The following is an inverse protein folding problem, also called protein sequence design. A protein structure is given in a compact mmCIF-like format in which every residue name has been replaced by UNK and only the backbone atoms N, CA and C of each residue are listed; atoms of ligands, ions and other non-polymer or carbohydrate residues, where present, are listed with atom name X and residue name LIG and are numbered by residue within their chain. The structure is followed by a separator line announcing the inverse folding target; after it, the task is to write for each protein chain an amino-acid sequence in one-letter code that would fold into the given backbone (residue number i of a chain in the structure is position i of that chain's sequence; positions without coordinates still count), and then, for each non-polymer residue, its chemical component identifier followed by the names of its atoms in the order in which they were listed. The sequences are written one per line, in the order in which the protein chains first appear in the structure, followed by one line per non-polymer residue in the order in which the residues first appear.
data_IF_089084342294
#
_entry.id   IF_089084342294
#
_cell.length_a   1.000
_cell.length_b   1.000
_cell.length_c   1.000
_cell.angle_alpha   90.00
_cell.angle_beta   90.00
_cell.angle_gamma   90.00
#
_symmetry.space_group_name_H-M   'P 1'
#
loop_
_entity.id
_entity.type
_entity.pdbx_description
1 polymer ?
#
# COMPACT_ATOMS: atom_id res chain seq x y z
N UNK A 1 15.43 25.97 9.50
CA UNK A 1 16.57 26.88 10.10
C UNK A 1 17.09 25.51 11.07
N UNK A 2 18.51 25.21 10.60
CA UNK A 2 19.27 23.83 11.30
C UNK A 2 20.83 24.18 11.39
N UNK A 3 21.11 24.17 12.77
CA UNK A 3 22.53 24.61 13.04
C UNK A 3 22.73 23.04 13.77
N UNK A 4 23.99 22.47 13.48
CA UNK A 4 24.80 21.97 14.22
C UNK A 4 26.05 22.86 15.08
N UNK A 5 25.67 22.56 16.40
CA UNK A 5 26.82 23.83 17.20
C UNK A 5 27.95 22.89 17.60
N UNK A 6 29.15 23.69 17.69
CA UNK A 6 30.24 23.18 18.65
C UNK A 6 30.49 22.61 19.82
N UNK A 7 29.04 22.19 20.47
CA UNK A 7 29.20 21.63 21.42
C UNK A 7 28.53 20.35 21.07
N UNK A 8 28.26 19.55 19.59
CA UNK A 8 27.67 18.71 19.60
C UNK A 8 26.52 19.00 19.58
N UNK A 9 25.48 19.52 19.67
CA UNK A 9 23.85 19.68 19.79
C UNK A 9 23.50 19.93 18.31
N UNK A 10 22.11 19.46 18.16
CA UNK A 10 21.59 20.27 17.05
C UNK A 10 20.56 20.92 17.33
N UNK A 11 20.60 22.06 16.82
CA UNK A 11 19.14 22.89 16.62
C UNK A 11 18.39 23.65 15.64
N UNK A 12 17.08 23.25 15.90
CA UNK A 12 16.21 23.30 14.42
C UNK A 12 15.00 23.69 14.60
N UNK A 13 14.17 24.35 13.64
CA UNK A 13 12.93 24.93 14.06
C UNK A 13 12.20 23.53 12.71
N UNK A 14 11.30 22.62 13.41
CA UNK A 14 9.89 21.99 12.91
C UNK A 14 8.81 22.80 12.28
N UNK A 15 8.56 23.58 10.98
CA UNK A 15 7.62 24.45 10.36
C UNK A 15 6.59 23.31 9.40
N UNK A 16 5.65 23.71 9.38
CA UNK A 16 4.15 23.77 9.12
C UNK A 16 3.86 24.85 7.93
N UNK A 17 2.65 25.10 7.68
CA UNK A 17 2.13 25.93 6.53
C UNK A 17 1.84 27.31 7.62
N UNK A 18 1.76 27.05 8.70
CA UNK A 18 1.34 28.71 9.90
C UNK A 18 2.00 28.51 11.29
N UNK A 19 2.95 27.59 11.45
CA UNK A 19 3.49 27.60 12.59
C UNK A 19 4.80 27.21 12.62
N UNK A 20 5.56 27.25 13.30
CA UNK A 20 7.02 27.08 13.52
C UNK A 20 7.22 26.47 15.27
N UNK A 21 8.10 25.39 15.63
CA UNK A 21 8.59 25.18 16.77
C UNK A 21 9.73 25.09 16.93
N UNK A 22 10.72 25.41 17.59
CA UNK A 22 11.82 25.18 17.83
C UNK A 22 12.25 23.96 17.97
N UNK A 23 13.07 23.31 18.01
CA UNK A 23 13.76 22.15 18.57
C UNK A 23 15.13 22.15 18.73
N UNK A 24 15.35 20.78 19.61
CA UNK A 24 16.74 20.14 19.97
C UNK A 24 17.19 19.00 19.85
N UNK A 25 18.09 18.48 19.74
CA UNK A 25 18.87 17.12 19.72
C UNK A 25 20.21 17.13 20.52
N UNK A 26 20.44 17.05 21.48
CA UNK A 26 21.46 16.55 22.57
C UNK A 26 22.70 15.27 21.32
N UNK A 27 23.75 16.14 21.86
CA UNK A 27 24.66 15.18 21.41
C UNK A 27 25.21 13.91 21.81
N UNK A 28 24.09 13.43 22.87
CA UNK A 28 23.79 11.55 23.21
C UNK A 28 22.59 10.81 22.13
N UNK A 29 22.28 12.01 21.41
CA UNK A 29 20.95 11.53 21.03
C UNK A 29 21.29 11.59 19.23
N UNK A 30 22.06 12.21 18.79
CA UNK A 30 22.73 12.32 17.37
C UNK A 30 23.50 11.32 17.23
N UNK A 31 24.00 10.73 18.23
CA UNK A 31 25.40 9.77 17.60
C UNK A 31 24.67 8.63 16.77
N UNK A 32 23.54 8.23 16.57
CA UNK A 32 23.06 7.19 16.17
C UNK A 32 22.13 7.35 14.36
N UNK A 33 22.33 8.90 14.56
CA UNK A 33 21.68 9.42 13.44
C UNK A 33 22.55 8.74 11.73
N UNK A 34 21.84 8.11 10.98
CA UNK A 34 22.58 7.95 9.86
C UNK A 34 22.37 8.62 8.93
N UNK A 35 22.12 9.87 9.41
CA UNK A 35 22.19 10.97 8.06
C UNK A 35 22.39 12.22 8.58
N UNK A 36 22.86 12.96 7.81
CA UNK A 36 23.09 14.88 8.10
C UNK A 36 21.91 15.51 7.92
N UNK A 37 21.22 16.06 8.77
CA UNK A 37 19.64 16.77 8.52
C UNK A 37 20.54 18.14 8.15
N UNK A 38 19.07 18.79 6.90
CA UNK A 38 19.78 20.00 6.46
C UNK A 38 18.27 20.61 6.74
N UNK A 39 18.71 22.19 6.18
CA UNK A 39 17.49 22.87 5.86
C UNK A 39 16.75 22.83 4.62
N UNK A 40 14.85 22.66 4.62
CA UNK A 40 14.15 22.49 3.96
C UNK A 40 14.03 20.53 3.89
N UNK A 41 15.07 20.18 4.59
CA UNK A 41 14.53 18.51 5.06
C UNK A 41 13.34 18.45 5.64
N UNK A 42 12.16 17.66 4.72
CA UNK A 42 11.39 17.03 5.54
C UNK A 42 11.45 15.99 6.52
N UNK A 43 10.98 15.75 8.01
CA UNK A 43 11.95 15.29 8.78
C UNK A 43 10.41 14.50 9.39
N UNK A 44 10.56 13.32 10.56
CA UNK A 44 9.80 12.63 11.43
C UNK A 44 10.58 13.02 12.73
N UNK A 45 10.21 13.62 13.42
CA UNK A 45 10.65 13.95 15.23
C UNK A 45 9.66 13.28 16.14
N UNK A 46 10.51 12.61 17.06
CA UNK A 46 10.01 12.38 18.18
C UNK A 46 10.40 12.47 19.06
N UNK A 47 9.83 13.18 20.52
CA UNK A 47 10.92 13.12 21.35
C UNK A 47 9.26 14.19 22.63
N UNK A 48 10.21 14.92 23.83
CA UNK A 48 9.43 15.65 24.38
C UNK A 48 9.12 16.81 24.56
N UNK A 49 7.67 17.81 24.90
CA UNK A 49 8.15 19.42 25.10
C UNK A 49 8.52 19.90 26.44
N UNK A 50 9.32 21.00 26.39
CA UNK A 50 10.44 21.41 27.14
C UNK A 50 10.16 22.81 26.88
N UNK A 51 9.89 23.29 28.59
CA UNK A 51 10.86 24.69 28.76
C UNK A 51 11.90 25.11 28.85
N UNK A 52 12.31 26.18 27.88
CA UNK A 52 13.82 26.78 28.12
C UNK A 52 13.65 27.92 29.13
N UNK A 53 14.18 27.63 29.78
CA UNK A 53 14.35 29.09 31.22
C UNK A 53 14.91 29.98 30.88
N UNK A 54 16.06 29.54 30.38
CA UNK A 54 16.68 31.55 29.94
C UNK A 54 15.62 32.17 29.23
N UNK A 55 14.62 31.89 28.34
CA UNK A 55 14.20 32.62 27.34
C UNK A 55 12.48 32.61 27.67
N UNK A 56 11.85 31.41 28.89
CA UNK A 56 11.00 30.89 29.02
C UNK A 56 10.13 30.66 27.50
N UNK A 57 10.95 29.81 26.45
CA UNK A 57 9.89 28.93 25.56
C UNK A 57 9.70 27.83 25.29
N UNK A 58 8.62 27.58 24.80
CA UNK A 58 8.85 26.27 24.56
C UNK A 58 9.59 25.33 23.52
N UNK A 59 10.10 24.26 23.39
CA UNK A 59 10.97 23.88 22.58
C UNK A 59 10.46 22.54 22.69
N UNK A 60 10.81 21.55 21.43
CA UNK A 60 11.04 20.50 21.39
C UNK A 60 12.32 19.37 21.70
N UNK A 61 12.08 18.75 22.80
CA UNK A 61 13.78 18.17 23.12
C UNK A 61 13.55 16.51 21.97
N UNK A 62 14.12 16.48 20.99
CA UNK A 62 14.26 15.18 20.29
C UNK A 62 15.13 14.19 20.25
N UNK A 63 14.39 12.79 20.81
CA UNK A 63 15.49 11.82 21.08
C UNK A 63 15.66 11.15 19.46
N UNK A 64 14.59 11.22 18.45
CA UNK A 64 14.67 10.12 17.74
C UNK A 64 14.20 11.06 16.30
N UNK A 65 14.46 11.21 14.95
CA UNK A 65 14.45 11.82 13.59
C UNK A 65 14.89 11.04 12.80
N UNK A 66 14.40 11.14 12.10
CA UNK A 66 14.17 10.60 10.76
C UNK A 66 14.08 11.44 9.25
N UNK A 67 14.25 10.99 8.02
CA UNK A 67 14.26 11.89 7.21
C UNK A 67 12.59 11.85 6.63
N UNK A 68 11.33 12.55 6.95
CA UNK A 68 10.38 12.14 6.21
C UNK A 68 10.01 12.16 5.07
N UNK A 69 9.31 11.23 4.60
CA UNK A 69 8.95 11.25 3.31
C UNK A 69 9.49 10.42 2.17
N UNK A 70 9.03 9.26 1.44
CA UNK A 70 9.76 8.83 -0.11
C UNK A 70 11.26 8.25 -0.13
N UNK A 71 12.63 8.99 0.58
CA UNK A 71 13.41 8.27 0.05
C UNK A 71 13.54 7.09 -0.01
N UNK A 72 13.58 6.12 1.18
CA UNK A 72 13.51 5.08 1.73
C UNK A 72 13.10 4.04 0.56
N UNK A 73 11.50 4.03 0.68
CA UNK A 73 10.37 3.47 -0.08
C UNK A 73 10.58 3.67 -1.42
N UNK A 74 10.80 5.13 -1.78
CA UNK A 74 10.56 5.30 -3.21
C UNK A 74 11.86 4.45 -3.93
N UNK A 75 12.77 4.65 -3.58
CA UNK A 75 14.45 4.19 -3.85
C UNK A 75 14.39 2.28 -3.64
N UNK A 76 13.37 1.84 -3.33
CA UNK A 76 12.85 0.20 -2.98
C UNK A 76 12.02 0.21 -3.89
N UNK A 77 10.54 0.86 -4.01
CA UNK A 77 10.01 0.74 -5.17
C UNK A 77 10.78 0.92 -6.56
N UNK A 78 11.62 1.88 -6.91
CA UNK A 78 12.28 1.83 -8.43
C UNK A 78 13.04 0.80 -8.27
N UNK A 79 13.68 0.33 -7.66
CA UNK A 79 14.51 -0.87 -7.64
C UNK A 79 13.76 -2.01 -7.78
N UNK A 80 12.84 -2.61 -6.75
CA UNK A 80 11.91 -3.37 -7.18
C UNK A 80 11.62 -3.33 -8.46
N UNK A 81 10.79 -1.98 -8.76
CA UNK A 81 10.37 -1.86 -10.30
C UNK A 81 11.17 -2.26 -11.66
N UNK A 82 12.28 -1.30 -11.47
CA UNK A 82 13.15 -2.04 -12.05
C UNK A 82 13.68 -3.61 -12.15
N UNK A 83 14.13 -4.35 -11.02
CA UNK A 83 13.68 -5.45 -11.10
C UNK A 83 12.78 -6.72 -12.09
N UNK A 84 11.94 -6.56 -11.39
CA UNK A 84 10.39 -7.41 -12.21
C UNK A 84 10.25 -6.76 -13.44
N UNK A 85 10.28 -5.38 -13.93
CA UNK A 85 10.17 -5.03 -15.40
C UNK A 85 11.39 -6.18 -16.17
N UNK A 86 12.72 -5.95 -15.85
CA UNK A 86 13.89 -6.85 -16.17
C UNK A 86 13.34 -8.36 -16.17
N UNK A 87 12.63 -8.64 -15.27
CA UNK A 87 12.26 -10.05 -15.27
C UNK A 87 10.99 -10.08 -16.51
N UNK A 88 10.23 -9.11 -17.02
CA UNK A 88 9.37 -9.20 -17.91
C UNK A 88 7.83 -9.07 -17.09
N UNK A 89 7.80 -8.72 -15.72
CA UNK A 89 6.41 -9.19 -14.99
C UNK A 89 5.28 -7.84 -15.47
N UNK A 90 5.90 -7.17 -15.90
CA UNK A 90 4.84 -6.11 -16.29
C UNK A 90 4.54 -6.14 -17.78
N UNK A 91 5.16 -6.86 -18.64
CA UNK A 91 4.16 -6.75 -20.29
C UNK A 91 2.94 -6.95 -20.39
N UNK A 92 2.74 -6.81 -21.25
CA UNK A 92 1.36 -6.35 -21.72
C UNK A 92 0.62 -7.83 -22.02
N UNK A 93 2.04 -8.83 -22.52
CA UNK A 93 1.29 -9.91 -23.18
C UNK A 93 1.36 -11.21 -22.52
N UNK A 94 1.99 -10.51 -21.26
CA UNK A 94 1.09 -11.77 -20.13
C UNK A 94 -0.30 -11.12 -19.37
N UNK A 95 -0.84 -9.95 -19.85
CA UNK A 95 -2.03 -9.81 -18.88
C UNK A 95 -3.50 -10.38 -19.69
N UNK A 96 -4.31 -10.45 -18.96
CA UNK A 96 -5.48 -11.83 -19.31
C UNK A 96 -6.49 -10.61 -19.50
N UNK A 97 -7.24 -10.75 -20.44
CA UNK A 97 -8.52 -10.02 -20.48
C UNK A 97 -9.58 -10.15 -19.50
N UNK A 98 -10.23 -9.22 -19.17
CA UNK A 98 -11.08 -9.29 -17.89
C UNK A 98 -12.68 -9.77 -18.59
N UNK A 99 -13.07 -10.73 -17.85
CA UNK A 99 -14.57 -11.14 -18.36
C UNK A 99 -15.98 -9.97 -18.80
N UNK A 100 -16.54 -10.39 -19.73
CA UNK A 100 -17.27 -9.32 -20.46
C UNK A 100 -18.81 -9.30 -18.83
N UNK A 101 -18.39 -10.70 -18.41
CA UNK A 101 -19.82 -10.83 -17.61
C UNK A 101 -19.43 -11.60 -16.25
N UNK A 102 -18.62 -11.68 -15.53
CA UNK A 102 -18.30 -12.16 -14.83
C UNK A 102 -19.65 -12.73 -14.04
N UNK A 103 -19.75 -13.89 -13.34
CA UNK A 103 -20.46 -14.70 -12.94
C UNK A 103 -20.04 -15.00 -11.35
N UNK A 104 -18.68 -14.92 -10.91
CA UNK A 104 -18.17 -14.89 -9.50
C UNK A 104 -17.18 -13.64 -9.67
N UNK A 105 -17.26 -12.52 -9.22
CA UNK A 105 -15.65 -11.99 -8.67
C UNK A 105 -15.23 -12.22 -6.84
N UNK A 106 -14.20 -12.29 -6.79
CA UNK A 106 -13.50 -12.95 -5.68
C UNK A 106 -12.65 -11.29 -5.53
N UNK A 107 -12.87 -10.92 -4.31
CA UNK A 107 -12.12 -9.51 -3.32
C UNK A 107 -11.54 -9.89 -2.58
N UNK A 108 -10.39 -9.68 -2.93
CA UNK A 108 -9.44 -9.48 -1.24
C UNK A 108 -9.36 -7.86 -0.74
N UNK A 109 -9.44 -8.23 0.37
CA UNK A 109 -9.30 -6.56 1.06
C UNK A 109 -9.93 -6.70 2.82
N UNK A 110 -10.16 -5.17 3.15
CA UNK A 110 -10.93 -5.54 4.97
C UNK A 110 -11.96 -5.61 5.03
N UNK A 111 -12.41 -6.45 5.46
CA UNK A 111 -14.02 -6.51 5.83
C UNK A 111 -14.80 -5.04 6.62
N UNK A 112 -13.75 -4.28 7.10
CA UNK A 112 -13.85 -3.16 8.07
C UNK A 112 -14.13 -1.60 7.37
N UNK A 113 -13.18 -1.82 6.05
CA UNK A 113 -12.90 -0.75 5.09
C UNK A 113 -14.42 0.10 4.39
N UNK A 114 -14.39 1.31 4.24
CA UNK A 114 -15.67 1.26 3.09
C UNK A 114 -15.83 1.27 2.13
N UNK A 115 -14.51 1.03 1.53
CA UNK A 115 -13.47 0.17 -0.09
C UNK A 115 -14.39 -1.24 -0.59
N UNK A 116 -15.14 -2.18 0.40
CA UNK A 116 -15.86 -3.50 0.18
C UNK A 116 -17.05 -2.81 0.22
N UNK A 117 -17.51 -1.95 0.97
CA UNK A 117 -18.70 -1.38 1.02
C UNK A 117 -19.61 -0.68 -0.29
N UNK A 118 -18.64 -0.06 -0.61
CA UNK A 118 -18.47 0.86 -1.81
C UNK A 118 -18.66 -0.38 -2.98
N UNK A 119 -17.87 -0.98 -2.96
CA UNK A 119 -17.74 -1.94 -4.39
C UNK A 119 -19.03 -3.24 -4.51
N UNK A 120 -18.83 -3.21 -3.56
CA UNK A 120 -20.34 -4.30 -3.11
C UNK A 120 -21.78 -3.62 -3.69
N UNK A 121 -22.09 -2.11 -3.08
CA UNK A 121 -23.00 -1.26 -3.49
C UNK A 121 -23.09 -1.78 -5.05
N UNK A 122 -21.29 -0.73 -5.77
CA UNK A 122 -21.92 -0.41 -6.92
C UNK A 122 -22.32 -1.91 -7.91
N UNK A 123 -21.41 -3.01 -7.33
CA UNK A 123 -21.82 -3.87 -8.72
C UNK A 123 -22.83 -4.65 -8.56
N UNK A 124 -23.71 -4.86 -7.13
CA UNK A 124 -25.27 -5.36 -6.90
C UNK A 124 -25.99 -4.03 -7.43
N UNK A 125 -25.42 -2.92 -7.78
CA UNK A 125 -26.76 -2.24 -8.39
C UNK A 125 -26.38 -2.07 -10.10
N UNK A 126 -25.20 -2.38 -10.24
CA UNK A 126 -25.31 -2.42 -12.12
C UNK A 126 -25.11 -3.67 -12.82
N UNK A 127 -24.93 -5.20 -11.98
CA UNK A 127 -25.08 -6.15 -12.60
C UNK A 127 -25.35 -7.16 -11.44
N UNK A 128 -26.50 -7.43 -10.60
CA UNK A 128 -26.95 -8.12 -9.65
C UNK A 128 -26.86 -9.77 -9.92
N UNK A 129 -26.33 -10.00 -10.81
CA UNK A 129 -26.28 -11.53 -11.35
C UNK A 129 -25.22 -11.78 -10.78
N UNK A 130 -23.79 -11.21 -10.74
CA UNK A 130 -22.98 -11.39 -10.24
C UNK A 130 -22.86 -11.47 -8.89
N UNK A 131 -22.00 -13.08 -8.70
CA UNK A 131 -21.41 -13.25 -7.19
C UNK A 131 -20.52 -12.41 -6.23
N UNK A 132 -20.37 -11.83 -5.36
CA UNK A 132 -19.26 -11.92 -4.96
C UNK A 132 -18.80 -12.36 -3.34
N UNK A 133 -17.32 -13.26 -3.61
CA UNK A 133 -16.88 -14.10 -2.40
C UNK A 133 -15.74 -12.61 -1.62
N UNK A 134 -15.92 -12.41 -0.64
CA UNK A 134 -14.58 -11.63 0.00
C UNK A 134 -13.55 -12.28 0.93
N UNK A 135 -12.80 -12.19 0.29
CA UNK A 135 -11.37 -12.99 1.62
C UNK A 135 -11.37 -11.82 2.08
N UNK A 136 -11.45 -11.81 3.41
CA UNK A 136 -10.91 -11.08 4.37
C UNK A 136 -9.22 -11.00 4.98
N UNK A 137 -8.69 -9.76 4.50
CA UNK A 137 -6.96 -9.73 4.84
C UNK A 137 -6.96 -8.59 5.03
N UNK A 138 -5.84 -8.32 5.78
CA UNK A 138 -5.40 -7.35 6.39
C UNK A 138 -4.32 -6.52 4.92
N UNK A 139 -4.86 -5.02 4.66
CA UNK A 139 -4.29 -4.64 3.61
C UNK A 139 -3.59 -3.66 4.35
N UNK A 140 -2.76 -3.45 5.42
CA UNK A 140 -2.22 -2.04 5.64
C UNK A 140 -1.43 -3.19 6.98
N UNK A 141 -0.19 -2.22 7.07
CA UNK A 141 0.75 -2.86 8.49
C UNK A 141 1.54 -4.25 7.92
N UNK A 142 2.08 -5.06 9.36
CA UNK A 142 2.81 -5.63 9.23
C UNK A 142 2.07 -6.88 9.03
N UNK A 143 2.38 -7.89 8.26
CA UNK A 143 2.32 -9.09 7.22
C UNK A 143 0.64 -9.12 6.35
N UNK A 144 -0.04 -7.67 6.11
CA UNK A 144 -0.35 -7.67 5.16
C UNK A 144 0.07 -8.43 4.00
N UNK A 145 1.27 -8.53 3.43
CA UNK A 145 1.35 -8.35 2.07
C UNK A 145 1.56 -10.01 1.81
N UNK A 146 1.66 -10.59 3.46
CA UNK A 146 0.83 -12.21 3.11
C UNK A 146 -0.09 -12.30 3.15
N UNK A 147 -1.29 -11.68 3.96
CA UNK A 147 -2.64 -12.43 4.08
C UNK A 147 -3.20 -11.56 2.26
N UNK A 148 -2.63 -11.01 2.07
CA UNK A 148 -3.18 -10.32 0.20
C UNK A 148 -2.99 -11.31 -0.44
N UNK A 149 -1.49 -12.14 -0.25
CA UNK A 149 -0.98 -13.49 -1.39
C UNK A 149 -1.43 -14.49 -0.82
N UNK A 150 -1.89 -14.90 0.37
CA UNK A 150 -3.22 -15.68 1.11
C UNK A 150 -4.40 -15.68 0.68
N UNK A 151 -4.89 -15.07 0.26
CA UNK A 151 -6.62 -14.32 -0.75
C UNK A 151 -6.40 -14.84 -1.87
N UNK A 152 -5.07 -14.32 -3.00
CA UNK A 152 -4.86 -14.72 -4.53
C UNK A 152 -5.05 -16.06 -4.30
N UNK A 153 -4.16 -16.61 -3.57
CA UNK A 153 -3.73 -18.76 -3.46
C UNK A 153 -5.02 -18.88 -3.23
N UNK A 154 -5.95 -18.37 -1.93
CA UNK A 154 -7.44 -19.08 -2.37
C UNK A 154 -8.20 -19.07 -3.19
N UNK A 155 -8.30 -18.07 -3.60
CA UNK A 155 -9.38 -18.02 -4.82
C UNK A 155 -9.14 -18.78 -5.83
N UNK A 156 -7.07 -19.00 -6.53
CA UNK A 156 -6.92 -19.71 -7.50
C UNK A 156 -6.78 -21.51 -7.13
N UNK A 157 -6.96 -21.69 -5.63
CA UNK A 157 -6.40 -23.16 -5.49
C UNK A 157 -7.84 -23.65 -5.61
N UNK A 158 -8.98 -22.80 -5.37
CA UNK A 158 -10.85 -23.17 -5.93
C UNK A 158 -10.73 -23.56 -7.68
N UNK A 159 -9.92 -22.34 -8.03
CA UNK A 159 -10.21 -23.02 -9.61
C UNK A 159 -9.30 -24.06 -10.10
N UNK A 160 -8.58 -24.68 -9.43
CA UNK A 160 -7.87 -25.65 -10.11
C UNK A 160 -8.99 -26.97 -9.55
N UNK A 161 -9.33 -27.08 -7.98
CA UNK A 161 -10.10 -27.99 -7.56
C UNK A 161 -11.11 -28.63 -8.54
N UNK A 162 -12.06 -27.32 -8.87
CA UNK A 162 -13.00 -27.63 -9.97
C UNK A 162 -12.53 -28.02 -11.52
N UNK A 163 -11.43 -27.73 -12.05
CA UNK A 163 -10.55 -27.97 -13.19
C UNK A 163 -11.46 -29.41 -13.28
N UNK A 164 -10.34 -30.43 -12.18
CA UNK A 164 -9.71 -31.62 -11.79
C UNK A 164 -11.09 -32.69 -11.63
N UNK A 165 -12.24 -31.66 -10.77
CA UNK A 165 -13.68 -32.53 -10.34
C UNK A 165 -14.71 -32.78 -11.33
N UNK A 166 -14.88 -33.65 -12.10
CA UNK A 166 -15.77 -33.69 -12.65
C UNK A 166 -17.54 -34.39 -11.50
N UNK A 167 -17.08 -34.21 -9.95
CA UNK A 167 -18.34 -34.28 -9.10
C UNK A 167 -18.86 -31.95 -9.39
N UNK A 168 -20.32 -32.41 -9.28
CA UNK A 168 -21.26 -30.99 -9.15
C UNK A 168 -21.19 -30.45 -7.98
N UNK A 169 -20.36 -30.40 -6.85
CA UNK A 169 -20.58 -30.60 -5.80
C UNK A 169 -19.49 -29.70 -4.73
N UNK A 170 -18.72 -28.88 -5.41
CA UNK A 170 -17.97 -28.13 -4.42
C UNK A 170 -18.64 -26.65 -4.09
N UNK A 171 -18.77 -26.46 -2.72
CA UNK A 171 -20.09 -25.68 -2.14
C UNK A 171 -19.86 -24.15 -2.54
N UNK A 172 -18.10 -23.72 -3.27
CA UNK A 172 -17.77 -22.58 -3.45
C UNK A 172 -17.37 -22.69 -5.25
N UNK A 173 -17.54 -21.65 -5.61
CA UNK A 173 -17.94 -21.66 -7.21
C UNK A 173 -16.50 -20.89 -7.72
N UNK A 174 -15.97 -20.80 -9.35
CA UNK A 174 -14.07 -20.40 -9.61
C UNK A 174 -14.90 -18.78 -9.48
N UNK A 175 -14.08 -17.92 -8.69
CA UNK A 175 -14.16 -16.55 -9.45
C UNK A 175 -13.47 -16.66 -10.58
N UNK A 176 -14.33 -15.69 -11.64
CA UNK A 176 -13.87 -15.13 -13.14
C UNK A 176 -12.79 -13.89 -12.72
N UNK A 177 -12.92 -13.41 -12.10
CA UNK A 177 -11.80 -11.84 -11.92
C UNK A 177 -11.49 -11.63 -10.14
N UNK A 178 -10.63 -11.28 -10.28
CA UNK A 178 -9.99 -11.17 -8.96
C UNK A 178 -10.38 -9.73 -8.41
N UNK A 179 -9.95 -9.11 -7.71
CA UNK A 179 -10.12 -7.53 -6.78
C UNK A 179 -9.13 -7.48 -5.83
N UNK A 180 -7.77 -6.96 -5.80
CA UNK A 180 -7.01 -7.01 -4.34
C UNK A 180 -7.11 -5.07 -4.77
N UNK A 181 -7.38 -4.81 -3.28
CA UNK A 181 -7.16 -3.34 -2.90
C UNK A 181 -7.56 -3.36 -1.55
N UNK A 182 -7.19 -1.62 -1.32
CA UNK A 182 -7.90 -0.69 -0.38
C UNK A 182 -8.23 0.46 -1.32
N UNK A 183 -8.86 1.31 0.45
CA UNK A 183 -9.42 2.61 0.05
C UNK A 183 -7.85 3.30 0.29
N UNK A 184 -7.77 4.56 0.45
CA UNK A 184 -7.04 5.22 0.47
C UNK A 184 -5.92 5.12 1.72
N UNK A 185 -4.79 5.83 1.86
CA UNK A 185 -3.99 5.69 3.26
C UNK A 185 -2.69 6.71 2.53
N UNK A 186 -1.30 6.47 3.33
CA UNK A 186 -0.44 7.16 2.88
C UNK A 186 0.68 6.04 2.47
N UNK A 187 1.67 6.38 1.67
CA UNK A 187 2.79 5.08 0.94
C UNK A 187 3.16 4.08 1.64
N UNK A 188 3.35 4.30 3.09
CA UNK A 188 3.59 3.48 4.02
C UNK A 188 2.48 2.40 4.14
N UNK A 189 1.03 3.32 4.30
CA UNK A 189 -0.02 2.26 4.61
C UNK A 189 -0.85 1.52 3.03
N UNK A 190 -0.02 1.76 2.09
CA UNK A 190 -0.15 0.94 0.73
C UNK A 190 1.12 0.35 0.03
N UNK A 191 2.20 0.16 0.91
CA UNK A 191 3.20 -0.44 0.86
C UNK A 191 3.31 -2.14 0.57
N UNK A 192 2.30 -2.37 1.49
CA UNK A 192 2.31 -4.17 1.39
C UNK A 192 1.77 -4.63 -0.06
N UNK A 193 1.58 -3.43 -0.86
CA UNK A 193 1.27 -4.22 -2.35
C UNK A 193 2.00 -3.60 -3.17
N UNK A 194 3.34 -2.64 -2.80
CA UNK A 194 5.05 -2.52 -3.58
C UNK A 194 5.54 -3.75 -3.05
N UNK A 195 5.58 -4.89 -2.27
CA UNK A 195 6.13 -6.40 -1.67
C UNK A 195 6.17 -7.18 -2.72
N UNK A 196 7.23 -7.81 -3.37
CA UNK A 196 8.01 -8.19 -4.62
C UNK A 196 6.75 -10.03 -4.03
N UNK A 197 6.23 -10.25 -3.20
CA UNK A 197 5.65 -11.73 -2.85
C UNK A 197 4.16 -11.53 -3.38
N UNK A 198 3.82 -9.90 -3.08
CA UNK A 198 2.40 -9.83 -3.77
C UNK A 198 2.22 -9.57 -5.40
N UNK A 199 3.48 -8.78 -5.53
CA UNK A 199 3.49 -8.91 -7.13
C UNK A 199 3.76 -10.39 -7.92
N UNK A 200 4.25 -11.21 -7.45
CA UNK A 200 4.33 -12.77 -8.03
C UNK A 200 3.30 -13.15 -7.81
N UNK A 201 2.67 -13.19 -6.96
CA UNK A 201 1.24 -13.91 -6.61
C UNK A 201 0.30 -13.80 -7.49
N UNK A 202 0.43 -12.08 -7.98
CA UNK A 202 -0.50 -11.42 -8.70
C UNK A 202 -0.20 -12.30 -10.35
N UNK A 203 1.30 -11.93 -10.79
CA UNK A 203 1.53 -12.06 -12.07
C UNK A 203 1.30 -13.92 -11.81
N UNK A 204 1.26 -14.98 -11.11
CA UNK A 204 1.28 -16.38 -11.45
C UNK A 204 -0.43 -16.38 -11.00
N UNK A 205 -1.69 -16.05 -11.06
CA UNK A 205 -2.72 -15.98 -11.03
C UNK A 205 -3.16 -16.41 -11.96
N UNK A 206 -3.82 -17.60 -11.76
CA UNK A 206 -4.39 -18.23 -13.28
C UNK A 206 -5.98 -16.95 -13.34
N UNK A 207 -6.60 -16.76 -12.27
CA UNK A 207 -7.34 -15.84 -12.55
C UNK A 207 -6.86 -14.50 -12.79
N UNK A 208 -7.80 -13.34 -13.94
CA UNK A 208 -7.22 -12.00 -14.11
C UNK A 208 -7.61 -11.06 -12.26
N UNK A 209 -6.61 -10.34 -12.75
CA UNK A 209 -6.47 -9.41 -11.02
C UNK A 209 -6.52 -8.24 -11.60
N UNK A 210 -7.47 -7.31 -10.83
CA UNK A 210 -7.69 -5.93 -11.10
C UNK A 210 -7.06 -5.48 -9.69
N UNK A 211 -5.96 -4.50 -10.03
CA UNK A 211 -5.39 -3.76 -8.49
C UNK A 211 -6.12 -2.49 -8.60
N UNK A 212 -6.75 -2.45 -7.47
CA UNK A 212 -7.39 -1.03 -6.96
C UNK A 212 -6.41 -0.65 -5.65
N UNK A 213 -5.63 -0.29 -5.49
CA UNK A 213 -4.50 0.15 -4.54
C UNK A 213 -4.62 1.48 -4.80
N UNK A 214 -4.20 2.07 -5.57
CA UNK A 214 -3.55 3.87 -5.78
C UNK A 214 -4.73 4.55 -5.69
N UNK A 215 -4.56 6.19 -5.94
CA UNK A 215 -4.83 7.34 -6.19
C UNK A 215 -4.71 7.86 -7.84
N UNK A 216 -5.18 8.59 -8.80
CA UNK A 216 -4.81 9.03 -9.49
C UNK A 216 -3.13 9.37 -9.59
N UNK A 217 -2.49 9.41 -8.90
CA UNK A 217 -0.99 10.04 -8.74
C UNK A 217 -0.05 8.75 -7.79
N UNK A 218 -0.05 7.58 -7.11
CA UNK A 218 -0.03 6.78 -6.67
C UNK A 218 0.33 5.65 -7.18
N UNK A 219 1.55 4.93 -8.18
CA UNK A 219 1.15 3.45 -8.60
C UNK A 219 1.82 2.75 -7.78
N UNK A 220 1.66 1.56 -7.77
CA UNK A 220 2.33 0.30 -6.72
C UNK A 220 2.73 -0.42 -7.87
N UNK A 221 3.55 -1.38 -7.09
CA UNK A 221 3.96 -2.45 -7.92
C UNK A 221 2.96 -3.62 -8.48
N UNK A 222 1.79 -3.32 -7.14
CA UNK A 222 0.97 -4.53 -7.71
C UNK A 222 -0.04 -4.06 -9.15
N UNK A 223 -0.36 -2.21 -9.37
CA UNK A 223 -1.05 -2.19 -9.83
C UNK A 223 0.16 -2.16 -11.80
N UNK A 224 1.45 -2.15 -11.52
CA UNK A 224 2.13 -2.54 -12.99
C UNK A 224 1.99 -4.25 -13.42
N UNK A 225 1.79 -5.32 -12.46
CA UNK A 225 1.58 -6.12 -12.63
C UNK A 225 0.98 -7.12 -13.10
N UNK A 226 -0.85 -6.46 -12.30
CA UNK A 226 -2.17 -6.58 -12.90
C UNK A 226 -2.78 -6.82 -14.36
N UNK A 227 -3.33 -7.22 -14.52
CA UNK A 227 -4.06 -7.47 -15.89
C UNK A 227 -4.69 -6.29 -15.82
N UNK A 228 -5.31 -5.35 -14.96
CA UNK A 228 -5.88 -3.98 -15.24
C UNK A 228 -5.60 -3.56 -13.84
N UNK A 229 -5.63 -2.16 -14.08
CA UNK A 229 -5.25 -1.24 -13.04
C UNK A 229 -6.82 -0.33 -12.62
N UNK A 230 -7.29 -0.13 -11.71
CA UNK A 230 -8.28 0.80 -11.30
C UNK A 230 -7.79 1.95 -10.16
N UNK A 231 -7.65 3.31 -10.88
CA UNK A 231 -7.55 3.87 -9.52
C UNK A 231 -8.09 3.74 -8.56
N UNK A 232 -9.07 3.50 -8.05
CA UNK A 232 -9.70 3.42 -7.13
C UNK A 232 -10.54 1.72 -6.69
N UNK A 233 -10.99 1.20 -5.47
CA UNK A 233 -12.10 0.41 -5.20
C UNK A 233 -13.20 0.71 -6.10
N UNK A 234 -13.92 1.91 -6.04
CA UNK A 234 -15.00 2.19 -6.93
C UNK A 234 -14.92 1.95 -8.18
N UNK A 235 -13.58 3.20 -8.74
CA UNK A 235 -13.41 2.87 -9.86
C UNK A 235 -13.22 0.94 -10.71
N UNK A 236 -12.58 0.30 -9.90
CA UNK A 236 -12.80 -1.80 -10.32
C UNK A 236 -13.90 -2.21 -9.89
N UNK A 237 -14.69 -1.31 -9.27
CA UNK A 237 -16.54 -2.23 -9.29
C UNK A 237 -17.28 -1.28 -10.65
N UNK A 238 -16.67 -0.57 -10.74
CA UNK A 238 -17.19 -0.01 -12.14
C UNK A 238 -16.52 -0.80 -13.63
N UNK A 239 -15.24 -1.16 -13.29
CA UNK A 239 -14.61 -1.77 -14.11
C UNK A 239 -15.15 -3.20 -14.66
N UNK A 240 -15.84 -3.91 -13.30
CA UNK A 240 -15.61 -5.52 -13.54
C UNK A 240 -16.91 -5.54 -14.13
N UNK A 241 -17.91 -4.75 -14.27
CA UNK A 241 -19.55 -5.13 -14.31
C UNK A 241 -20.00 -4.26 -15.57
#
# INVERSE_FOLDING_TARGET
NFVHHSSGHMYFSLKDAGAQLSAVMFRGQNRGLLFGPMNGMQILAHGDISVYPPRGQYQMVVDQLQPAGAGGLHLAFEALKQKLAGEGLFDSHHKKPLPKFPECIGVVTSVTGAAIRDMIQIISRRFPLSRILLYNAKVQGDGAAGEIVAGIEYFNSHQQFQAQSTQTHSEIQPCDVLIIGRGGGSIEDLWPFNEEVVARAIYHSVIPVISAVGHEIDVTISDLVADMRAPTPSAAAELVV
#
